data_IF_744181668119
#
_entry.id   IF_744181668119
#
_cell.length_a   1.000
_cell.length_b   1.000
_cell.length_c   1.000
_cell.angle_alpha   90.00
_cell.angle_beta   90.00
_cell.angle_gamma   90.00
#
_symmetry.space_group_name_H-M   'P 1'
#
loop_
_entity.id
_entity.type
_entity.pdbx_description
1 polymer ?
#
# COMPACT_ATOMS: atom_id res chain seq x y z
N UNK A 1 11.52 48.14 -26.97
CA UNK A 1 10.61 47.65 -25.85
C UNK A 1 9.58 46.84 -25.87
N UNK A 2 10.38 45.91 -24.82
CA UNK A 2 9.82 44.65 -24.77
C UNK A 2 9.00 44.18 -23.56
N UNK A 3 7.83 43.96 -23.57
CA UNK A 3 7.35 44.10 -22.03
C UNK A 3 6.88 42.40 -21.63
N UNK A 4 8.03 42.03 -20.46
CA UNK A 4 8.13 40.82 -20.61
C UNK A 4 7.16 40.79 -18.80
N UNK A 5 6.54 39.59 -19.27
CA UNK A 5 5.18 39.07 -18.01
C UNK A 5 6.09 38.06 -17.41
N UNK A 6 6.26 37.80 -15.86
CA UNK A 6 6.87 36.59 -15.81
C UNK A 6 5.48 36.18 -14.39
N UNK A 7 5.21 34.65 -14.99
CA UNK A 7 3.99 34.08 -14.16
C UNK A 7 4.18 33.06 -13.36
N UNK A 8 3.96 33.30 -12.57
CA UNK A 8 3.17 31.55 -11.48
C UNK A 8 2.04 31.36 -11.19
N UNK A 9 1.38 30.42 -11.34
CA UNK A 9 0.42 29.74 -11.37
C UNK A 9 0.33 28.90 -9.79
N UNK A 10 -0.71 29.14 -9.15
CA UNK A 10 -1.41 28.29 -7.92
C UNK A 10 -2.56 27.70 -8.31
N UNK A 11 -3.21 26.87 -8.84
CA UNK A 11 -4.16 26.28 -9.59
C UNK A 11 -5.15 25.66 -8.36
N UNK A 12 -4.31 25.23 -7.45
CA UNK A 12 -5.66 24.82 -6.71
C UNK A 12 -5.90 25.71 -5.30
N UNK A 13 -5.45 27.17 -5.17
CA UNK A 13 -5.98 28.26 -4.71
C UNK A 13 -5.28 28.05 -3.39
N UNK A 14 -4.19 27.77 -3.12
CA UNK A 14 -3.52 27.79 -1.99
C UNK A 14 -3.09 29.22 -1.23
N UNK A 15 -2.60 29.76 -2.11
CA UNK A 15 -2.86 31.58 -1.55
C UNK A 15 -3.76 31.89 -1.10
N UNK A 16 -5.23 31.52 -1.74
CA UNK A 16 -5.95 31.56 -0.69
C UNK A 16 -6.35 31.53 0.14
N UNK A 17 -6.31 30.09 0.09
CA UNK A 17 -6.62 29.12 1.32
C UNK A 17 -5.59 29.11 2.62
N UNK A 18 -4.69 29.39 2.34
CA UNK A 18 -3.95 29.10 3.74
C UNK A 18 -3.29 30.80 3.58
N UNK A 19 -2.85 31.68 2.86
CA UNK A 19 -2.64 32.76 3.25
C UNK A 19 -3.68 34.24 2.98
N UNK A 20 -5.15 34.12 3.21
CA UNK A 20 -5.92 34.63 2.82
C UNK A 20 -5.52 35.93 1.62
N UNK A 21 -5.25 35.53 0.66
CA UNK A 21 -5.05 36.27 -0.24
C UNK A 21 -5.28 36.00 -1.84
N UNK A 22 -6.07 36.46 -2.39
CA UNK A 22 -6.78 36.56 -3.58
C UNK A 22 -6.09 37.28 -4.58
N UNK A 23 -5.81 36.60 -5.86
CA UNK A 23 -5.36 36.86 -6.73
C UNK A 23 -6.27 37.76 -7.74
N UNK A 24 -5.54 38.34 -9.08
CA UNK A 24 -4.32 38.25 -9.31
C UNK A 24 -3.20 38.70 -8.63
N UNK A 25 -1.80 38.73 -7.68
CA UNK A 25 -0.88 39.33 -7.20
C UNK A 25 -0.12 39.43 -8.48
N UNK A 26 0.02 41.29 -8.55
CA UNK A 26 0.99 41.88 -9.71
C UNK A 26 1.81 42.59 -8.87
N UNK A 27 2.79 42.58 -9.18
CA UNK A 27 3.71 43.59 -9.22
C UNK A 27 5.00 42.77 -8.19
N UNK A 28 6.45 42.71 -8.01
CA UNK A 28 7.61 42.24 -7.51
C UNK A 28 7.39 42.84 -5.94
N UNK A 29 6.91 43.49 -4.99
CA UNK A 29 6.12 43.45 -4.17
C UNK A 29 5.39 43.23 -3.32
N UNK A 30 4.40 42.95 -3.33
CA UNK A 30 2.80 42.59 -3.60
C UNK A 30 3.28 40.91 -3.59
N UNK A 31 4.24 40.74 -4.84
CA UNK A 31 3.98 38.90 -5.21
C UNK A 31 5.34 39.02 -4.04
N UNK A 32 6.07 39.31 -3.86
CA UNK A 32 7.22 38.60 -2.17
C UNK A 32 6.29 39.00 -0.79
N UNK A 33 5.40 39.86 -0.29
CA UNK A 33 4.65 39.64 0.75
C UNK A 33 3.55 38.20 0.38
N UNK A 34 3.10 38.25 -0.75
CA UNK A 34 2.55 36.79 -1.20
C UNK A 34 2.93 35.51 -0.87
N UNK A 35 4.36 34.92 -1.27
CA UNK A 35 5.33 34.16 -0.88
C UNK A 35 5.45 34.33 0.85
N UNK A 36 5.81 35.29 1.10
CA UNK A 36 6.23 35.33 2.31
C UNK A 36 5.04 34.94 3.82
N UNK A 37 3.37 34.94 2.92
CA UNK A 37 2.33 35.04 4.17
C UNK A 37 2.29 33.45 3.78
N UNK A 38 2.52 33.04 2.27
CA UNK A 38 2.59 31.57 1.99
C UNK A 38 3.20 31.07 2.87
N UNK A 39 4.33 30.73 2.59
CA UNK A 39 5.41 30.21 3.44
C UNK A 39 5.35 30.41 4.75
N UNK A 40 4.88 31.51 5.48
CA UNK A 40 4.99 31.15 7.06
C UNK A 40 3.67 30.40 7.68
N UNK A 41 2.50 30.54 6.65
CA UNK A 41 1.20 29.69 6.89
C UNK A 41 1.29 27.94 6.56
N UNK A 42 2.18 27.45 5.32
CA UNK A 42 2.93 26.63 4.83
C UNK A 42 3.77 26.53 4.54
N UNK A 43 4.80 25.95 5.79
CA UNK A 43 6.54 25.62 5.20
C UNK A 43 6.38 24.37 4.03
N UNK A 44 5.82 23.68 4.11
CA UNK A 44 5.51 22.65 3.55
C UNK A 44 5.51 22.85 1.94
N UNK A 45 4.74 23.67 1.71
CA UNK A 45 4.26 24.30 0.64
C UNK A 45 5.20 24.49 -1.00
N UNK A 46 4.89 23.27 -1.89
CA UNK A 46 5.91 23.47 -3.30
C UNK A 46 5.72 24.74 -3.82
N UNK A 47 4.74 25.60 -3.77
CA UNK A 47 3.98 26.79 -4.21
C UNK A 47 4.93 27.70 -4.36
N UNK A 48 5.14 27.90 -2.81
CA UNK A 48 5.72 29.05 -1.93
C UNK A 48 7.63 29.10 -2.85
N UNK A 49 8.31 28.29 -3.49
CA UNK A 49 9.22 28.19 -3.47
C UNK A 49 9.05 28.22 -5.59
N UNK A 50 7.97 27.91 -6.01
CA UNK A 50 7.09 28.44 -7.51
C UNK A 50 7.34 30.14 -7.52
N UNK A 51 7.00 30.64 -6.49
CA UNK A 51 6.46 32.38 -6.42
C UNK A 51 8.34 32.75 -6.48
N UNK A 52 9.01 32.19 -4.61
CA UNK A 52 10.39 32.72 -4.93
C UNK A 52 11.06 32.28 -6.34
N UNK A 53 10.72 31.52 -7.36
CA UNK A 53 11.62 31.01 -8.27
C UNK A 53 10.95 32.87 -9.70
N UNK A 54 10.17 32.75 -9.39
CA UNK A 54 9.36 33.77 -10.37
C UNK A 54 9.73 35.23 -10.19
N UNK A 55 9.77 35.39 -8.45
CA UNK A 55 10.76 36.70 -8.09
C UNK A 55 12.09 36.40 -8.69
N UNK A 56 12.85 35.53 -8.59
CA UNK A 56 14.64 35.46 -8.68
C UNK A 56 14.17 35.67 -10.32
N UNK A 57 13.68 34.97 -11.22
CA UNK A 57 13.53 35.15 -12.95
C UNK A 57 13.49 36.62 -12.68
N UNK A 58 12.29 37.47 -12.53
CA UNK A 58 11.91 38.56 -12.37
C UNK A 58 13.24 39.78 -12.16
N UNK A 59 14.03 39.33 -11.32
CA UNK A 59 15.05 40.28 -10.80
C UNK A 59 16.30 39.94 -11.83
N UNK A 60 16.08 38.78 -12.63
CA UNK A 60 17.36 38.60 -13.28
C UNK A 60 17.07 39.35 -14.81
N UNK A 61 16.06 39.20 -15.11
CA UNK A 61 15.77 39.93 -16.10
C UNK A 61 15.64 41.35 -15.99
N UNK A 62 15.34 41.77 -15.18
CA UNK A 62 15.36 43.55 -14.39
C UNK A 62 16.54 43.77 -14.73
N UNK A 63 17.72 43.27 -14.61
CA UNK A 63 19.07 43.47 -14.47
C UNK A 63 19.87 43.44 -15.26
N UNK A 64 19.11 42.30 -16.71
CA UNK A 64 19.31 42.18 -17.97
C UNK A 64 18.66 43.26 -18.98
N UNK A 65 17.87 43.67 -18.50
CA UNK A 65 17.03 44.92 -19.22
C UNK A 65 17.55 45.58 -19.89
N UNK A 66 17.70 46.36 -20.73
CA UNK A 66 18.80 47.43 -21.83
C UNK A 66 17.30 48.14 -22.22
N UNK A 67 17.68 49.33 -21.90
CA UNK A 67 17.00 50.79 -22.06
C UNK A 67 15.17 50.78 -21.82
N UNK A 68 14.69 50.76 -22.22
CA UNK A 68 12.86 50.55 -22.11
C UNK A 68 11.98 49.23 -22.24
N UNK A 69 12.96 48.44 -21.87
CA UNK A 69 11.95 47.36 -21.73
C UNK A 69 11.48 47.15 -20.32
N UNK A 70 10.41 46.12 -20.12
CA UNK A 70 9.50 46.36 -18.88
C UNK A 70 8.82 45.28 -18.20
N UNK A 71 10.10 44.44 -17.28
CA UNK A 71 9.32 43.27 -16.38
C UNK A 71 8.48 43.45 -15.75
N UNK A 72 7.17 42.93 -15.52
CA UNK A 72 6.70 42.62 -14.26
C UNK A 72 6.46 41.68 -13.74
N UNK A 73 5.67 41.08 -12.92
CA UNK A 73 5.99 39.92 -12.25
C UNK A 73 3.93 39.59 -11.52
N UNK A 74 3.62 38.06 -12.13
CA UNK A 74 1.85 38.02 -11.63
C UNK A 74 1.84 36.64 -10.92
N UNK A 75 1.19 36.31 -10.24
CA UNK A 75 0.79 34.98 -9.71
C UNK A 75 -0.82 35.10 -9.83
N UNK A 76 -1.27 34.17 -10.61
CA UNK A 76 -2.55 33.94 -10.91
C UNK A 76 -2.69 32.76 -9.79
N UNK A 77 -3.89 32.68 -9.10
CA UNK A 77 -4.48 31.98 -8.31
C UNK A 77 -6.01 31.08 -9.00
N UNK A 78 -6.27 29.99 -8.77
CA UNK A 78 -7.69 29.09 -9.33
C UNK A 78 -8.46 28.94 -8.29
N UNK A 79 -8.97 27.99 -8.16
CA UNK A 79 -10.23 27.52 -7.21
C UNK A 79 -9.70 25.97 -6.58
N UNK A 80 -9.88 25.91 -4.94
CA UNK A 80 -9.88 24.69 -4.59
C UNK A 80 -10.37 23.34 -5.13
N UNK A 81 -11.39 23.97 -6.26
CA UNK A 81 -12.43 22.79 -6.91
C UNK A 81 -11.57 22.82 -8.35
N UNK A 82 -10.33 22.48 -8.71
CA UNK A 82 -9.49 22.06 -9.51
C UNK A 82 -10.30 21.79 -10.70
N UNK A 83 -10.07 22.60 -11.58
CA UNK A 83 -10.69 21.85 -13.39
C UNK A 83 -11.42 23.36 -14.01
N UNK A 84 -12.32 23.34 -14.63
CA UNK A 84 -12.93 24.14 -15.25
C UNK A 84 -13.67 25.29 -14.34
N UNK A 85 -13.80 25.33 -12.73
CA UNK A 85 -13.47 26.78 -12.68
C UNK A 85 -12.35 27.42 -12.23
N UNK A 86 -10.95 26.56 -11.74
CA UNK A 86 -9.82 27.18 -11.24
C UNK A 86 -9.57 27.85 -12.71
N UNK A 87 -9.72 26.82 -14.21
CA UNK A 87 -9.57 27.34 -15.60
C UNK A 87 -9.70 28.61 -15.94
N UNK A 88 -10.75 28.56 -15.43
CA UNK A 88 -11.68 29.95 -15.91
C UNK A 88 -11.52 31.37 -14.79
N UNK A 89 -11.03 30.62 -13.59
CA UNK A 89 -10.56 31.95 -12.88
C UNK A 89 -9.14 32.53 -13.12
N UNK A 90 -8.13 31.71 -13.17
CA UNK A 90 -7.03 31.54 -14.09
C UNK A 90 -7.09 32.72 -15.00
N UNK A 91 -7.60 32.17 -16.51
CA UNK A 91 -8.31 33.52 -17.55
C UNK A 91 -8.42 34.07 -17.18
N UNK A 92 -9.36 34.46 -16.26
CA UNK A 92 -9.97 35.75 -16.24
C UNK A 92 -9.12 36.74 -15.40
N UNK A 93 -8.38 36.04 -14.68
CA UNK A 93 -7.28 36.88 -13.66
C UNK A 93 -5.96 37.07 -15.06
N UNK A 94 -5.57 36.50 -15.98
CA UNK A 94 -4.41 36.58 -16.86
C UNK A 94 -5.11 37.58 -17.77
N UNK A 95 -6.32 37.71 -18.36
CA UNK A 95 -6.63 38.81 -19.29
C UNK A 95 -6.66 40.29 -18.25
N UNK A 96 -7.36 40.53 -17.26
CA UNK A 96 -6.99 41.80 -16.44
C UNK A 96 -5.49 41.85 -16.13
N UNK A 97 -4.36 40.93 -16.15
CA UNK A 97 -3.11 41.50 -16.35
C UNK A 97 -3.01 41.82 -17.47
N UNK A 98 -2.83 41.27 -18.93
CA UNK A 98 -2.72 41.90 -19.66
C UNK A 98 -3.42 42.95 -20.12
N UNK A 99 -4.15 43.52 -19.88
CA UNK A 99 -5.07 44.57 -20.13
C UNK A 99 -4.66 45.88 -19.06
N UNK A 100 -3.73 45.35 -18.33
CA UNK A 100 -2.94 46.69 -17.61
C UNK A 100 -1.67 46.63 -17.55
N UNK A 101 -1.08 45.88 -18.18
CA UNK A 101 0.62 45.60 -18.35
C UNK A 101 0.95 45.56 -20.32
N UNK A 102 -0.39 45.19 -20.74
CA UNK A 102 -0.24 44.74 -21.95
C UNK A 102 1.56 44.01 -22.13
N UNK A 103 1.80 42.89 -21.98
CA UNK A 103 3.00 42.42 -22.02
C UNK A 103 2.91 41.51 -23.69
N UNK A 104 4.12 41.30 -23.95
CA UNK A 104 4.81 40.97 -25.64
C UNK A 104 4.97 39.77 -25.81
N UNK A 105 5.31 39.03 -24.35
CA UNK A 105 5.91 37.98 -23.96
C UNK A 105 5.73 37.53 -22.65
N UNK A 106 5.47 36.02 -22.60
CA UNK A 106 5.29 35.77 -21.05
C UNK A 106 6.44 34.59 -20.72
N UNK A 107 6.73 34.75 -19.60
CA UNK A 107 7.49 33.34 -18.96
C UNK A 107 6.89 32.68 -17.98
N UNK A 108 6.45 31.56 -17.77
CA UNK A 108 5.70 31.07 -16.97
C UNK A 108 7.04 29.90 -15.72
N UNK A 109 6.42 30.36 -14.42
CA UNK A 109 7.64 29.08 -13.69
C UNK A 109 6.43 28.31 -12.73
N UNK A 110 6.83 27.38 -12.59
CA UNK A 110 5.85 26.01 -12.17
C UNK A 110 6.95 25.19 -11.26
N UNK A 111 6.06 24.60 -10.02
CA UNK A 111 6.99 23.83 -9.36
C UNK A 111 6.71 22.06 -9.76
N UNK A 112 5.24 22.18 -10.48
CA UNK A 112 4.74 20.62 -10.78
C UNK A 112 3.99 20.25 -11.82
N UNK A 113 3.97 19.41 -12.59
CA UNK A 113 3.30 18.55 -13.62
C UNK A 113 1.75 19.14 -13.63
N UNK A 114 1.01 19.02 -12.83
CA UNK A 114 -0.69 19.53 -12.70
C UNK A 114 -0.64 21.08 -13.42
N UNK A 115 0.44 22.05 -13.01
CA UNK A 115 0.76 23.46 -13.77
C UNK A 115 0.59 23.31 -14.63
N UNK A 116 1.80 22.51 -15.24
CA UNK A 116 2.02 22.62 -16.74
C UNK A 116 0.90 21.97 -17.92
N UNK A 117 -0.11 21.78 -17.06
CA UNK A 117 -1.67 21.35 -17.97
C UNK A 117 -2.13 22.70 -18.11
N UNK A 118 -2.18 23.79 -17.51
CA UNK A 118 -2.48 25.03 -18.02
C UNK A 118 -1.92 25.90 -19.09
N UNK A 119 -0.71 24.94 -19.33
CA UNK A 119 0.24 26.19 -20.12
C UNK A 119 -0.59 26.39 -21.71
N UNK A 120 -1.48 25.18 -22.07
CA UNK A 120 -1.95 25.82 -23.44
C UNK A 120 -3.43 26.93 -23.11
N UNK A 121 -3.95 27.09 -21.93
CA UNK A 121 -4.64 28.11 -21.60
C UNK A 121 -3.81 29.48 -21.66
N UNK A 122 -2.63 29.42 -21.03
CA UNK A 122 -2.24 30.75 -20.70
C UNK A 122 -1.50 30.94 -22.42
N UNK A 123 -0.88 29.88 -23.36
CA UNK A 123 -0.57 30.39 -24.25
C UNK A 123 -1.40 30.62 -25.09
N UNK A 124 -3.02 30.53 -25.37
CA UNK A 124 -4.39 31.12 -25.85
C UNK A 124 -4.24 32.67 -25.97
N UNK A 125 -3.83 33.30 -25.03
CA UNK A 125 -4.12 34.47 -24.72
C UNK A 125 -2.58 35.27 -24.67
N UNK A 126 -1.39 34.78 -24.51
CA UNK A 126 -0.37 35.09 -24.43
C UNK A 126 1.01 34.67 -24.81
N UNK A 127 1.51 34.62 -25.72
CA UNK A 127 3.11 33.82 -26.31
C UNK A 127 4.22 33.88 -25.22
N UNK A 128 4.02 32.48 -24.73
CA UNK A 128 5.02 31.88 -23.93
C UNK A 128 6.22 30.91 -24.35
N UNK A 129 7.54 32.08 -24.08
CA UNK A 129 8.82 32.23 -24.79
C UNK A 129 9.35 30.95 -23.96
N UNK A 130 9.51 31.06 -22.76
CA UNK A 130 9.87 30.10 -21.58
C UNK A 130 8.85 29.18 -20.81
N UNK A 131 9.25 28.14 -19.98
CA UNK A 131 9.08 27.50 -18.95
C UNK A 131 9.71 27.20 -18.02
N UNK A 132 10.08 27.45 -17.20
CA UNK A 132 10.86 27.70 -15.83
C UNK A 132 10.26 26.28 -14.72
N UNK A 133 10.92 25.20 -14.17
CA UNK A 133 10.74 24.51 -13.24
C UNK A 133 11.43 24.86 -12.18
N UNK A 134 10.85 24.54 -10.94
CA UNK A 134 11.50 24.35 -9.76
C UNK A 134 10.90 23.52 -8.72
N UNK A 135 12.22 23.04 -8.65
CA UNK A 135 12.31 21.50 -8.32
C UNK A 135 12.94 21.64 -6.86
N UNK A 136 12.42 20.86 -5.58
CA UNK A 136 12.78 21.47 -4.41
C UNK A 136 13.64 20.28 -4.08
N UNK A 137 15.20 20.37 -3.90
CA UNK A 137 15.78 19.26 -3.58
C UNK A 137 15.53 18.72 -2.22
N UNK A 138 14.88 17.63 -1.45
CA UNK A 138 14.64 17.61 -0.43
C UNK A 138 15.53 15.94 -0.11
N UNK A 139 16.66 15.94 0.76
CA UNK A 139 17.05 14.85 0.73
C UNK A 139 16.33 14.18 2.09
N UNK A 140 15.07 13.40 1.67
CA UNK A 140 14.28 11.69 2.20
C UNK A 140 15.24 10.88 2.53
N UNK A 141 16.57 10.39 2.77
CA UNK A 141 17.24 9.75 2.10
C UNK A 141 16.76 8.31 3.13
N UNK A 142 16.31 7.96 4.15
CA UNK A 142 15.73 6.79 4.70
C UNK A 142 14.52 6.76 5.57
N UNK A 143 13.71 8.06 5.99
CA UNK A 143 12.71 7.53 6.56
C UNK A 143 11.29 7.25 5.90
N UNK A 144 11.64 8.28 4.68
CA UNK A 144 10.65 7.45 3.53
C UNK A 144 10.76 6.01 3.15
N UNK A 145 11.96 5.60 2.52
CA UNK A 145 11.53 3.96 2.61
C UNK A 145 11.12 3.45 3.74
N UNK A 146 11.46 3.48 4.31
CA UNK A 146 10.87 2.43 6.25
C UNK A 146 9.21 2.65 5.76
N UNK A 147 9.14 4.13 5.29
CA UNK A 147 6.93 4.38 5.66
C UNK A 147 6.48 3.76 4.50
N UNK A 148 6.99 3.73 3.62
CA UNK A 148 6.51 3.61 1.73
C UNK A 148 6.74 1.71 2.12
N UNK A 149 7.74 0.93 2.68
CA UNK A 149 8.17 -0.57 2.84
C UNK A 149 6.52 -0.72 4.14
N UNK A 150 6.82 0.04 5.20
CA UNK A 150 5.73 -0.17 5.95
C UNK A 150 3.96 -0.48 5.42
N UNK A 151 3.70 0.81 5.05
CA UNK A 151 2.47 1.17 4.30
C UNK A 151 2.20 0.18 3.10
N UNK A 152 3.24 -0.24 2.56
CA UNK A 152 3.14 -1.10 1.29
C UNK A 152 2.66 -2.89 1.79
N UNK A 153 3.24 -3.10 2.84
CA UNK A 153 3.13 -4.10 3.84
C UNK A 153 1.66 -4.20 4.89
N UNK A 154 0.93 -2.95 5.37
CA UNK A 154 -0.26 -2.93 5.57
C UNK A 154 -1.31 -3.08 4.03
N UNK A 155 -1.45 -2.28 2.88
CA UNK A 155 -2.05 -1.59 2.40
C UNK A 155 -2.23 -3.76 1.09
N UNK A 156 -3.69 -4.02 1.76
CA UNK A 156 -3.85 -5.79 0.71
C UNK A 156 -3.27 -5.72 -0.36
N UNK A 157 -3.64 -4.85 -1.57
CA UNK A 157 -3.37 -5.09 -2.72
C UNK A 157 -1.80 -4.75 -2.98
N UNK A 158 -1.19 -3.94 -2.29
CA UNK A 158 0.42 -4.40 -2.70
C UNK A 158 1.16 -5.41 -1.60
N UNK A 159 0.38 -5.54 -0.44
CA UNK A 159 1.14 -7.17 0.17
C UNK A 159 0.38 -8.25 -0.51
N UNK A 160 -0.28 -8.26 -1.45
CA UNK A 160 -0.59 -9.53 -1.93
C UNK A 160 0.21 -9.51 -3.50
N UNK A 161 0.59 -8.61 -4.25
CA UNK A 161 1.28 -8.26 -5.55
C UNK A 161 2.99 -8.29 -5.20
N UNK A 162 3.32 -8.08 -3.92
CA UNK A 162 4.52 -8.33 -3.44
C UNK A 162 5.24 -9.77 -2.74
N UNK A 163 3.92 -10.35 -1.93
CA UNK A 163 4.68 -11.07 -1.22
C UNK A 163 4.53 -12.65 -1.48
N UNK A 164 3.05 -12.72 -2.40
CA UNK A 164 2.71 -13.96 -3.03
C UNK A 164 3.97 -14.27 -4.46
N UNK A 165 4.63 -13.44 -4.47
CA UNK A 165 5.32 -14.18 -5.62
C UNK A 165 6.84 -14.46 -4.71
N UNK A 166 6.81 -13.77 -4.44
CA UNK A 166 8.10 -14.17 -3.00
C UNK A 166 7.68 -15.20 -2.68
N UNK A 167 6.70 -15.61 -2.07
CA UNK A 167 6.18 -16.80 -1.28
C UNK A 167 6.24 -18.01 -2.07
N UNK A 168 5.92 -17.76 -3.28
CA UNK A 168 5.78 -19.39 -4.30
C UNK A 168 7.36 -19.63 -4.67
N UNK A 169 8.05 -18.42 -4.98
CA UNK A 169 9.63 -19.08 -5.20
C UNK A 169 10.14 -19.60 -4.10
N UNK A 170 10.09 -19.15 -2.87
CA UNK A 170 10.77 -19.85 -1.59
C UNK A 170 10.28 -21.11 -1.20
N UNK A 171 8.56 -21.22 -1.63
CA UNK A 171 8.13 -22.19 -1.34
C UNK A 171 8.39 -23.73 -2.47
N UNK A 172 8.87 -23.37 -3.90
CA UNK A 172 9.45 -23.99 -4.26
C UNK A 172 10.71 -24.12 -4.26
N UNK A 173 11.32 -22.87 -4.31
CA UNK A 173 12.66 -23.10 -3.71
C UNK A 173 13.26 -24.72 -2.22
N UNK A 174 12.27 -24.14 -1.57
CA UNK A 174 12.34 -24.68 0.11
C UNK A 174 11.83 -26.72 -0.58
N UNK A 175 10.83 -26.90 -1.40
CA UNK A 175 10.31 -28.11 -2.20
C UNK A 175 11.83 -28.97 -2.69
N UNK A 176 12.35 -27.56 -3.54
CA UNK A 176 13.25 -28.31 -4.84
C UNK A 176 14.77 -28.75 -3.45
N UNK A 177 14.39 -28.11 -2.49
CA UNK A 177 15.83 -28.64 -1.42
C UNK A 177 15.68 -29.69 -0.76
N UNK A 178 14.25 -30.34 -0.67
CA UNK A 178 13.78 -31.30 0.19
C UNK A 178 14.02 -32.70 -1.06
N UNK A 179 13.40 -32.34 -2.26
CA UNK A 179 13.34 -33.44 -3.25
C UNK A 179 14.52 -33.63 -4.05
N UNK A 180 14.83 -35.17 -4.23
CA UNK A 180 14.93 -36.34 -3.98
C UNK A 180 15.70 -36.90 -2.93
N UNK A 181 17.19 -36.23 -2.60
CA UNK A 181 17.93 -36.73 -1.88
C UNK A 181 18.72 -35.47 -0.87
N UNK A 182 17.77 -34.03 -0.57
CA UNK A 182 18.34 -32.75 -0.29
C UNK A 182 18.24 -32.88 1.33
N UNK A 183 18.81 -31.74 1.75
CA UNK A 183 18.72 -31.39 3.40
C UNK A 183 17.51 -31.03 3.41
N UNK A 184 16.81 -31.88 4.34
CA UNK A 184 15.06 -31.72 5.09
C UNK A 184 15.33 -30.08 5.81
N UNK A 185 16.24 -30.50 6.68
CA UNK A 185 16.25 -29.05 7.50
C UNK A 185 16.82 -27.91 6.90
N UNK A 186 17.45 -27.55 5.29
CA UNK A 186 17.91 -26.92 4.79
C UNK A 186 16.67 -26.52 3.61
N UNK A 187 15.96 -27.23 3.42
CA UNK A 187 14.61 -26.75 2.62
C UNK A 187 13.73 -26.90 3.14
N UNK A 188 13.60 -27.23 4.80
CA UNK A 188 12.47 -26.65 5.75
C UNK A 188 12.46 -25.10 5.75
N UNK A 189 13.46 -24.81 6.15
CA UNK A 189 13.50 -23.19 6.32
C UNK A 189 13.07 -22.15 5.18
N UNK A 190 13.19 -22.19 4.20
CA UNK A 190 12.73 -21.27 3.07
C UNK A 190 11.21 -21.97 2.75
N UNK A 191 10.44 -22.81 2.96
CA UNK A 191 9.62 -23.82 2.93
C UNK A 191 8.79 -23.27 3.90
N UNK A 192 9.37 -23.10 5.26
CA UNK A 192 8.16 -22.51 6.02
C UNK A 192 7.53 -21.17 5.60
N UNK A 193 8.99 -20.07 5.74
CA UNK A 193 9.05 -18.99 5.49
C UNK A 193 7.64 -18.88 4.21
N UNK A 194 8.17 -19.58 3.56
CA UNK A 194 7.33 -19.10 1.96
C UNK A 194 6.07 -19.75 2.04
N UNK A 195 5.36 -20.48 3.09
CA UNK A 195 4.12 -20.74 3.44
C UNK A 195 3.71 -19.42 4.33
N UNK A 196 4.01 -18.65 5.21
CA UNK A 196 4.04 -17.84 6.13
C UNK A 196 3.61 -16.82 5.62
N UNK A 197 4.45 -16.23 4.45
CA UNK A 197 4.54 -15.06 3.80
C UNK A 197 3.26 -14.84 2.99
N UNK A 198 2.85 -16.39 2.39
CA UNK A 198 1.49 -16.50 1.67
C UNK A 198 0.49 -16.64 1.99
N UNK A 199 0.19 -16.80 3.50
CA UNK A 199 -0.79 -16.46 4.45
C UNK A 199 -0.65 -15.17 4.77
N UNK A 200 0.55 -14.47 4.64
CA UNK A 200 0.34 -12.95 5.26
C UNK A 200 0.03 -12.02 3.98
N UNK A 201 0.49 -12.60 2.56
CA UNK A 201 0.41 -12.04 1.12
C UNK A 201 -1.30 -12.07 1.00
N UNK A 202 -1.78 -13.27 1.33
CA UNK A 202 -3.57 -13.07 1.05
C UNK A 202 -4.40 -12.84 1.76
N UNK A 203 -3.70 -12.16 3.13
CA UNK A 203 -4.83 -11.47 3.99
C UNK A 203 -5.46 -12.49 5.10
N UNK A 204 -4.73 -13.71 5.30
CA UNK A 204 -5.55 -14.97 5.80
C UNK A 204 -5.69 -14.64 7.45
N UNK A 205 -4.89 -13.70 8.23
CA UNK A 205 -5.61 -13.09 9.42
C UNK A 205 -6.68 -13.17 9.38
N UNK A 206 -7.28 -11.95 8.57
CA UNK A 206 -8.53 -10.96 8.34
C UNK A 206 -9.77 -12.43 8.49
N UNK A 207 -9.72 -13.24 7.61
CA UNK A 207 -10.46 -14.89 6.86
C UNK A 207 -10.23 -15.27 8.38
N UNK A 208 -9.40 -15.57 8.85
CA UNK A 208 -9.26 -16.75 9.83
C UNK A 208 -10.15 -15.75 11.53
N UNK A 209 -9.96 -14.89 10.93
CA UNK A 209 -10.46 -14.17 12.31
C UNK A 209 -12.16 -14.24 12.24
N UNK A 210 -12.97 -14.11 10.94
CA UNK A 210 -14.07 -14.13 10.41
C UNK A 210 -14.33 -15.52 10.91
N UNK A 211 -13.95 -16.54 10.49
CA UNK A 211 -13.72 -18.54 10.45
C UNK A 211 -13.88 -18.38 11.56
N UNK A 212 -12.79 -18.05 12.10
CA UNK A 212 -13.06 -17.97 14.05
C UNK A 212 -14.16 -17.46 14.95
N UNK A 213 -14.47 -16.76 14.56
CA UNK A 213 -15.66 -16.16 15.28
C UNK A 213 -17.04 -16.50 14.64
N UNK A 214 -17.23 -16.79 13.29
CA UNK A 214 -18.35 -17.60 13.10
C UNK A 214 -18.47 -19.09 13.81
N UNK A 215 -16.87 -19.68 13.66
CA UNK A 215 -17.29 -21.39 14.38
C UNK A 215 -17.34 -20.64 15.74
N UNK A 216 -16.85 -19.93 16.61
CA UNK A 216 -17.32 -19.52 18.11
C UNK A 216 -18.78 -19.50 18.26
N UNK A 217 -19.22 -18.52 17.44
CA UNK A 217 -20.82 -17.97 17.21
C UNK A 217 -21.60 -19.56 16.81
N UNK A 218 -21.34 -20.10 15.61
CA UNK A 218 -21.68 -21.44 15.29
C UNK A 218 -21.57 -22.36 14.96
N UNK A 219 -20.13 -22.21 16.06
CA UNK A 219 -20.04 -24.23 16.89
C UNK A 219 -21.16 -24.59 17.75
N UNK A 220 -22.30 -24.78 17.36
CA UNK A 220 -22.94 -25.48 18.10
C UNK A 220 -22.20 -27.14 18.30
N UNK A 221 -22.10 -27.21 19.76
CA UNK A 221 -21.29 -28.55 20.08
C UNK A 221 -21.69 -29.91 18.98
N UNK A 222 -22.54 -29.92 18.96
CA UNK A 222 -22.74 -31.13 17.26
C UNK A 222 -21.45 -30.44 16.82
N UNK A 223 -21.16 -29.44 15.53
CA UNK A 223 -19.72 -29.37 14.88
C UNK A 223 -18.85 -29.73 15.28
N UNK A 224 -18.77 -29.80 16.81
CA UNK A 224 -17.05 -29.90 17.18
C UNK A 224 -17.12 -31.47 17.86
N UNK A 225 -18.49 -31.76 17.98
CA UNK A 225 -18.48 -33.57 18.14
C UNK A 225 -18.43 -34.43 16.34
N UNK A 226 -18.93 -33.72 15.52
CA UNK A 226 -18.87 -34.27 14.47
C UNK A 226 -17.78 -34.08 13.77
N UNK A 227 -16.61 -33.66 13.75
CA UNK A 227 -15.24 -33.38 13.79
C UNK A 227 -14.55 -34.53 14.92
N UNK A 228 -14.95 -34.50 16.03
CA UNK A 228 -14.49 -35.73 16.14
C UNK A 228 -14.30 -36.62 15.77
N UNK A 229 -15.87 -37.35 15.45
CA UNK A 229 -16.15 -38.25 14.78
C UNK A 229 -15.48 -38.78 13.80
N UNK A 230 -15.20 -37.80 13.07
CA UNK A 230 -14.59 -37.66 11.67
C UNK A 230 -13.29 -38.71 12.35
N UNK A 231 -12.62 -37.59 12.70
CA UNK A 231 -11.02 -37.74 13.56
C UNK A 231 -10.72 -39.61 13.68
N UNK A 232 -12.06 -39.77 14.63
CA UNK A 232 -12.14 -41.01 15.42
C UNK A 232 -11.79 -42.24 13.78
N UNK A 233 -12.97 -41.93 13.04
CA UNK A 233 -13.15 -42.90 12.11
C UNK A 233 -11.79 -42.51 10.87
N UNK A 234 -11.14 -41.44 11.38
CA UNK A 234 -10.20 -41.42 10.31
C UNK A 234 -9.24 -42.01 11.02
N UNK A 235 -8.84 -42.31 12.45
CA UNK A 235 -7.86 -42.82 13.21
C UNK A 235 -7.76 -44.58 12.80
N UNK A 236 -8.95 -44.97 13.19
CA UNK A 236 -9.72 -45.94 13.08
C UNK A 236 -9.20 -46.67 11.90
N UNK A 237 -9.24 -46.08 10.51
CA UNK A 237 -8.91 -46.73 9.52
C UNK A 237 -7.74 -46.84 9.58
N UNK A 238 -6.36 -45.76 9.98
CA UNK A 238 -5.24 -45.35 9.43
C UNK A 238 -4.48 -46.78 11.00
N UNK A 239 -5.46 -47.16 11.69
CA UNK A 239 -4.78 -48.41 12.58
C UNK A 239 -5.19 -49.57 12.14
N UNK A 240 -6.44 -49.88 11.06
CA UNK A 240 -6.08 -50.64 10.64
C UNK A 240 -5.78 -51.22 9.43
N UNK A 241 -5.08 -50.34 8.78
CA UNK A 241 -3.79 -50.13 7.76
C UNK A 241 -2.70 -50.28 8.31
N UNK A 242 -1.76 -49.76 9.33
CA UNK A 242 -0.59 -49.85 9.67
C UNK A 242 -0.87 -51.08 10.25
N UNK A 243 -1.88 -51.69 11.04
CA UNK A 243 -2.18 -53.09 11.69
C UNK A 243 -1.98 -54.31 10.67
N UNK A 244 -2.61 -53.94 9.27
CA UNK A 244 -2.17 -54.69 8.06
C UNK A 244 -0.96 -54.77 7.18
N UNK A 245 -0.32 -53.50 7.42
CA UNK A 245 1.30 -53.41 7.03
C UNK A 245 2.23 -54.35 7.89
N UNK A 246 1.94 -53.92 9.18
CA UNK A 246 2.69 -54.86 10.46
C UNK A 246 2.59 -56.79 9.89
N UNK A 247 1.45 -56.81 9.73
CA UNK A 247 0.94 -58.44 9.44
C UNK A 247 1.49 -58.86 8.37
N UNK A 248 1.31 -57.68 7.16
CA UNK A 248 2.14 -58.27 5.64
C UNK A 248 3.59 -58.83 6.23
N UNK A 249 4.40 -57.46 6.96
CA UNK A 249 5.98 -57.74 7.45
C UNK A 249 6.05 -58.90 8.33
N UNK A 250 5.63 -58.93 9.06
CA UNK A 250 5.70 -60.03 10.25
C UNK A 250 5.54 -61.51 9.69
N UNK A 251 4.89 -61.77 8.82
CA UNK A 251 4.29 -62.84 8.53
C UNK A 251 5.75 -63.38 7.51
N UNK A 252 6.14 -63.18 7.42
CA UNK A 252 7.86 -63.22 6.85
C UNK A 252 8.78 -63.81 7.00
N UNK A 253 8.16 -63.77 8.60
CA UNK A 253 9.39 -64.00 9.71
C UNK A 253 8.92 -65.73 10.23
N UNK A 254 7.34 -65.95 9.72
CA UNK A 254 7.07 -66.78 10.78
C UNK A 254 6.61 -66.79 12.01
N UNK A 255 6.68 -66.09 12.96
CA UNK A 255 6.32 -66.19 14.37
C UNK A 255 5.38 -66.40 14.87
N UNK A 256 5.00 -66.94 16.40
CA UNK A 256 4.56 -67.49 16.56
C UNK A 256 2.93 -66.52 16.56
N UNK A 257 1.61 -67.61 16.73
CA UNK A 257 0.43 -67.12 16.87
C UNK A 257 0.53 -65.73 17.75
N UNK A 258 0.96 -65.93 19.22
CA UNK A 258 0.35 -65.15 20.00
C UNK A 258 1.33 -64.01 19.42
N UNK A 259 3.03 -63.92 18.87
CA UNK A 259 3.32 -63.07 19.12
C UNK A 259 3.30 -61.89 17.67
N UNK A 260 2.89 -62.57 16.58
CA UNK A 260 1.98 -61.72 15.72
C UNK A 260 1.01 -60.89 15.84
N UNK A 261 0.02 -61.64 16.58
CA UNK A 261 -0.72 -60.74 17.51
C UNK A 261 -0.13 -59.62 17.98
N UNK A 262 0.60 -59.32 19.16
CA UNK A 262 1.01 -58.29 19.43
C UNK A 262 2.01 -57.62 19.07
N UNK A 263 2.68 -57.82 17.79
CA UNK A 263 3.54 -56.85 16.75
C UNK A 263 2.49 -56.23 16.00
N UNK A 264 1.35 -56.70 15.93
CA UNK A 264 0.37 -56.06 14.83
C UNK A 264 -0.48 -54.99 16.02
N UNK A 265 -0.33 -55.29 17.13
CA UNK A 265 -1.06 -54.67 18.22
C UNK A 265 -0.24 -53.67 18.34
N UNK A 266 1.19 -53.61 18.85
CA UNK A 266 1.86 -52.49 18.91
C UNK A 266 2.29 -51.64 17.38
N UNK A 267 2.27 -51.82 16.10
CA UNK A 267 2.30 -51.30 15.05
C UNK A 267 0.72 -50.47 15.24
N UNK A 268 -0.32 -50.65 15.60
CA UNK A 268 -1.65 -49.97 15.64
C UNK A 268 -1.62 -49.21 16.95
N UNK A 269 -1.01 -49.27 18.05
CA UNK A 269 -1.15 -48.43 19.15
C UNK A 269 -1.67 -47.59 19.20
N UNK A 270 -0.40 -46.44 18.54
CA UNK A 270 -0.35 -44.81 18.58
C UNK A 270 -2.12 -44.49 17.87
N UNK A 271 -2.55 -45.21 16.81
CA UNK A 271 -3.69 -45.06 15.93
C UNK A 271 -5.14 -45.31 17.00
N UNK A 272 -5.00 -46.24 17.59
CA UNK A 272 -6.22 -47.05 18.42
C UNK A 272 -6.01 -45.88 19.25
N UNK A 273 -5.36 -45.42 20.04
CA UNK A 273 -4.78 -44.46 21.26
C UNK A 273 -5.65 -43.24 20.72
N UNK A 274 -5.32 -42.32 19.53
CA UNK A 274 -5.96 -41.52 18.90
C UNK A 274 -7.07 -41.60 18.44
N UNK A 275 -7.84 -42.53 17.98
CA UNK A 275 -9.07 -42.90 18.00
C UNK A 275 -9.76 -42.92 19.20
N UNK A 276 -9.30 -43.85 20.57
CA UNK A 276 -10.15 -43.40 21.43
C UNK A 276 -10.33 -41.99 22.06
N UNK A 277 -8.71 -41.00 22.19
CA UNK A 277 -9.13 -39.86 22.58
C UNK A 277 -9.89 -38.98 21.96
N UNK A 278 -10.26 -39.28 20.19
CA UNK A 278 -11.08 -38.76 19.55
C UNK A 278 -12.44 -38.41 19.92
N UNK A 279 -12.63 -40.01 20.03
CA UNK A 279 -14.03 -40.35 20.50
C UNK A 279 -14.50 -40.32 21.91
N UNK A 280 -13.19 -40.03 22.77
CA UNK A 280 -13.79 -39.65 24.21
C UNK A 280 -14.21 -38.84 24.40
N UNK A 281 -13.55 -37.64 23.83
CA UNK A 281 -13.44 -36.35 23.82
C UNK A 281 -14.94 -35.65 23.28
N UNK A 282 -15.10 -36.41 21.53
CA UNK A 282 -16.66 -36.38 21.06
C UNK A 282 -17.66 -36.67 22.60
N UNK A 283 -17.50 -37.42 23.13
CA UNK A 283 -18.67 -37.56 24.20
C UNK A 283 -18.37 -36.84 24.95
N UNK A 284 -17.48 -36.55 25.71
CA UNK A 284 -17.35 -35.21 26.71
C UNK A 284 -17.76 -33.67 26.08
N UNK A 285 -17.85 -33.53 24.84
CA UNK A 285 -17.89 -32.27 24.45
C UNK A 285 -19.79 -32.44 24.31
N UNK A 286 -20.38 -33.80 23.55
CA UNK A 286 -21.99 -34.09 23.66
C UNK A 286 -22.22 -33.87 25.57
N UNK A 287 -21.63 -34.28 26.23
CA UNK A 287 -21.80 -34.17 27.62
C UNK A 287 -21.93 -32.98 28.60
N UNK A 288 -21.31 -32.21 28.06
CA UNK A 288 -20.94 -30.78 28.97
C UNK A 288 -21.74 -29.47 28.74
N UNK A 289 -22.54 -29.97 27.55
CA UNK A 289 -24.43 -28.83 26.69
C UNK A 289 -25.51 -29.78 27.72
N UNK A 290 -25.36 -31.05 28.29
CA UNK A 290 -26.73 -31.64 28.61
C UNK A 290 -26.73 -31.30 30.16
N UNK A 291 -25.87 -30.78 30.88
CA UNK A 291 -25.59 -29.93 32.09
C UNK A 291 -26.62 -28.85 32.15
N UNK A 292 -26.73 -28.09 31.34
CA UNK A 292 -27.29 -26.83 31.33
C UNK A 292 -28.47 -26.27 30.95
N UNK A 293 -29.35 -27.61 30.71
CA UNK A 293 -30.86 -27.51 30.89
C UNK A 293 -31.29 -28.36 31.90
N UNK A 294 -31.24 -27.85 33.34
CA UNK A 294 -32.28 -28.25 33.99
C UNK A 294 -31.76 -27.27 35.30
N UNK A 295 -32.92 -26.15 35.09
CA UNK A 295 -32.95 -24.93 36.51
C UNK A 295 -32.34 -23.81 35.80
#
# INVERSE_FOLDING_TARGET
MTRTLVISVDRDDDLGKKAGIRGPVVGRKEVLTAALRLGIADPEESDTNAILGALHLHDQLKEQAEGTDEVDVAVLTGDERVGVRSDRAISQQLEEVIEKFQPDRGMLVTDGAEDESILPLLQSRLHIDHVQKIIVRQSKGIEGTYYYLTKAIEDEKWRARLLVPLSVVLILLGLGMILPNGGVIIGMMPLLIGIYLMAKGLGAEQHLNHIMRDMRENADAAMGSSLLWAFTIFFSIFALAEGWRVYGVAMDSYPGALELVLLVLQGALAWIVLAFLAFALSLLVLRWKRGTFSG
#
